data_IF_886073786476
#
_entry.id   IF_886073786476
#
_cell.length_a   1.000
_cell.length_b   1.000
_cell.length_c   1.000
_cell.angle_alpha   90.00
_cell.angle_beta   90.00
_cell.angle_gamma   90.00
#
_symmetry.space_group_name_H-M   'P 1'
#
loop_
_entity.id
_entity.type
_entity.pdbx_description
1 polymer ?
#
# COMPACT_ATOMS: atom_id res chain seq x y z
N UNK A 1 32.25 -24.16 0.75
CA UNK A 1 32.15 -22.77 1.40
C UNK A 1 32.33 -22.95 2.50
N UNK A 2 33.43 -22.15 2.89
CA UNK A 2 33.82 -22.34 4.41
C UNK A 2 33.39 -21.49 4.98
N UNK A 3 32.41 -21.64 5.97
CA UNK A 3 31.69 -21.18 7.15
C UNK A 3 32.62 -19.63 7.72
N UNK A 4 31.94 -18.52 7.55
CA UNK A 4 32.35 -17.50 7.66
C UNK A 4 32.21 -17.67 8.72
N UNK A 5 33.12 -16.55 9.69
CA UNK A 5 33.14 -15.93 11.24
C UNK A 5 32.40 -15.35 11.09
N UNK A 6 30.96 -14.96 11.92
CA UNK A 6 29.70 -14.09 11.19
C UNK A 6 30.44 -12.90 12.48
N UNK A 7 31.81 -13.13 12.91
CA UNK A 7 32.08 -11.48 13.95
C UNK A 7 32.90 -11.26 12.96
N UNK A 8 33.35 -11.62 11.82
CA UNK A 8 34.40 -10.92 10.76
C UNK A 8 33.67 -10.44 9.63
N UNK A 9 32.20 -10.53 9.42
CA UNK A 9 31.15 -10.12 8.39
C UNK A 9 31.66 -8.53 8.30
N UNK A 10 32.13 -8.33 6.87
CA UNK A 10 32.02 -6.66 7.21
C UNK A 10 30.22 -5.88 7.28
N UNK A 11 30.68 -4.83 8.02
CA UNK A 11 29.38 -4.47 7.81
C UNK A 11 29.08 -3.20 7.05
N UNK A 12 29.98 -2.48 6.75
CA UNK A 12 30.11 -1.08 6.14
C UNK A 12 29.81 -1.38 4.73
N UNK A 13 28.97 -0.48 3.89
CA UNK A 13 28.84 0.04 2.51
C UNK A 13 29.69 0.67 1.74
N UNK A 14 31.02 0.73 2.49
CA UNK A 14 32.18 1.37 1.65
C UNK A 14 32.37 0.03 0.27
N UNK A 15 32.99 0.57 -0.54
CA UNK A 15 33.61 -0.61 -1.69
C UNK A 15 34.57 -1.47 -1.62
N UNK A 16 35.30 -1.67 -0.04
CA UNK A 16 35.96 -2.63 -0.40
C UNK A 16 35.20 -3.71 0.29
N UNK A 17 34.11 -2.98 1.92
CA UNK A 17 33.23 -4.15 2.54
C UNK A 17 32.38 -4.98 1.23
N UNK A 18 31.87 -4.22 0.19
CA UNK A 18 30.79 -4.94 -0.76
C UNK A 18 31.52 -5.44 -1.62
N UNK A 19 33.10 -5.61 -1.54
CA UNK A 19 33.51 -6.48 -2.61
C UNK A 19 33.90 -7.79 -1.84
N UNK A 20 34.19 -7.16 -0.71
CA UNK A 20 34.92 -8.74 0.52
C UNK A 20 33.33 -8.92 0.63
N UNK A 21 32.19 -8.91 1.16
CA UNK A 21 31.13 -9.95 0.86
C UNK A 21 31.18 -10.92 -0.50
N UNK A 22 31.13 -9.90 -1.24
CA UNK A 22 31.22 -10.69 -2.80
C UNK A 22 31.80 -11.94 -3.08
N UNK A 23 33.01 -11.35 -2.91
CA UNK A 23 34.17 -12.28 -2.81
C UNK A 23 33.87 -13.71 -1.90
N UNK A 24 33.68 -13.24 -0.26
CA UNK A 24 33.32 -14.10 0.23
C UNK A 24 32.44 -15.03 -0.59
N UNK A 25 30.95 -14.50 -0.48
CA UNK A 25 30.00 -15.59 -1.06
C UNK A 25 30.22 -16.55 -2.84
N UNK A 26 31.09 -16.06 -3.33
CA UNK A 26 31.15 -16.81 -4.49
C UNK A 26 30.58 -15.82 -5.65
N UNK A 27 30.12 -14.50 -5.40
CA UNK A 27 29.11 -13.77 -6.16
C UNK A 27 30.05 -13.46 -7.61
N UNK A 28 29.10 -13.51 -8.52
CA UNK A 28 29.53 -12.90 -10.33
C UNK A 28 28.34 -12.15 -11.27
N UNK A 29 29.06 -11.44 -12.04
CA UNK A 29 28.24 -10.51 -12.97
C UNK A 29 26.83 -10.74 -13.20
N UNK A 30 25.92 -11.42 -12.77
CA UNK A 30 24.46 -10.75 -12.41
C UNK A 30 23.94 -9.95 -11.63
N UNK A 31 24.79 -10.19 -9.84
CA UNK A 31 24.52 -9.18 -8.87
C UNK A 31 25.47 -8.22 -8.89
N UNK A 32 26.80 -8.47 -9.11
CA UNK A 32 28.09 -7.27 -8.72
C UNK A 32 28.48 -6.64 -10.08
N UNK A 33 27.69 -6.66 -11.12
CA UNK A 33 28.14 -5.41 -12.14
C UNK A 33 27.15 -4.43 -12.13
N UNK A 34 26.33 -4.29 -10.97
CA UNK A 34 25.61 -3.22 -11.03
C UNK A 34 26.28 -2.06 -10.52
N UNK A 35 26.39 -0.76 -10.36
CA UNK A 35 25.97 0.47 -9.60
C UNK A 35 25.76 0.23 -8.64
N UNK A 36 26.34 -0.10 -7.31
CA UNK A 36 25.59 0.20 -6.32
C UNK A 36 25.06 1.34 -5.23
N UNK A 37 26.06 2.48 -6.13
CA UNK A 37 26.35 3.79 -5.08
C UNK A 37 24.81 4.48 -4.25
N UNK A 38 23.82 4.41 -5.90
CA UNK A 38 22.79 4.83 -5.32
C UNK A 38 22.14 4.46 -3.91
N UNK A 39 22.80 3.31 -3.71
CA UNK A 39 21.77 2.10 -2.71
C UNK A 39 22.78 2.18 -0.79
N UNK A 40 23.92 2.94 -1.29
CA UNK A 40 24.91 2.35 0.06
C UNK A 40 24.69 3.58 1.02
N UNK A 41 23.54 4.05 1.81
CA UNK A 41 22.73 4.10 2.87
C UNK A 41 21.02 3.89 2.57
N UNK A 42 20.33 3.24 2.04
CA UNK A 42 19.23 2.37 1.88
C UNK A 42 19.16 1.09 2.93
N UNK A 43 20.42 0.30 3.11
CA UNK A 43 20.52 -0.74 3.89
C UNK A 43 21.38 -0.94 4.20
N UNK A 44 21.23 -1.93 5.58
CA UNK A 44 22.46 -2.17 5.83
C UNK A 44 23.65 -3.57 5.05
N UNK A 45 24.50 -3.70 5.21
CA UNK A 45 25.29 -5.14 4.06
C UNK A 45 25.10 -4.94 2.76
N UNK A 46 24.73 -3.66 2.34
CA UNK A 46 24.55 -3.91 1.02
C UNK A 46 25.95 -4.75 -0.22
N UNK A 47 24.97 -5.70 -0.86
CA UNK A 47 25.82 -6.62 -1.03
C UNK A 47 26.08 -6.70 -3.01
N UNK A 48 25.05 -6.59 -3.65
CA UNK A 48 24.18 -6.51 -4.56
C UNK A 48 22.63 -6.12 -5.00
N UNK A 49 22.42 -5.91 -6.46
CA UNK A 49 20.99 -5.54 -6.63
C UNK A 49 20.68 -6.34 -7.40
N UNK A 50 19.42 -6.64 -7.45
CA UNK A 50 18.37 -7.60 -7.94
C UNK A 50 18.20 -6.81 -9.13
N UNK A 51 17.62 -7.32 -10.56
CA UNK A 51 17.68 -6.41 -11.74
C UNK A 51 16.14 -7.45 -12.15
N UNK A 52 14.77 -6.76 -12.19
CA UNK A 52 13.43 -7.07 -12.19
C UNK A 52 13.02 -6.23 -13.79
N UNK A 53 12.75 -6.69 -14.77
CA UNK A 53 12.85 -6.53 -15.87
C UNK A 53 10.93 -5.53 -15.63
N UNK A 54 11.24 -4.32 -16.21
CA UNK A 54 9.70 -3.60 -16.00
C UNK A 54 9.43 -3.20 -17.42
N UNK A 55 8.07 -3.33 -17.69
CA UNK A 55 6.96 -3.13 -19.03
C UNK A 55 6.06 -1.68 -18.71
N UNK A 56 5.84 -1.17 -19.23
CA UNK A 56 5.19 0.06 -19.12
C UNK A 56 3.57 -0.20 -19.72
N UNK A 57 2.35 -0.01 -19.25
CA UNK A 57 0.91 0.03 -19.94
C UNK A 57 -0.01 1.36 -19.81
N UNK A 58 -0.27 1.41 -20.82
CA UNK A 58 -1.56 2.37 -21.09
C UNK A 58 -1.54 2.83 -22.21
N UNK A 59 -2.12 3.91 -22.62
CA UNK A 59 -2.90 5.35 -21.18
C UNK A 59 -3.60 4.34 -21.02
N UNK A 60 -4.11 4.85 -19.28
CA UNK A 60 -4.60 4.53 -18.72
C UNK A 60 -5.34 5.98 -18.95
N UNK A 61 -7.25 5.94 -19.40
CA UNK A 61 -7.73 7.16 -19.28
C UNK A 61 -8.20 7.03 -17.47
N UNK A 62 -8.31 8.57 -17.06
CA UNK A 62 -8.32 7.99 -15.40
C UNK A 62 -8.89 10.24 -15.37
N UNK A 63 -10.40 9.82 -14.86
CA UNK A 63 -10.63 11.39 -14.13
C UNK A 63 -10.33 11.42 -12.70
N UNK A 64 -9.54 11.69 -12.41
CA UNK A 64 -8.54 12.17 -11.00
C UNK A 64 -9.49 13.03 -10.33
N UNK A 65 -9.26 12.94 -9.00
CA UNK A 65 -9.85 13.86 -7.90
C UNK A 65 -8.45 14.88 -7.75
N UNK A 66 -8.52 16.23 -7.65
CA UNK A 66 -7.91 17.17 -6.89
C UNK A 66 -8.38 17.06 -5.41
N UNK A 67 -7.21 16.58 -3.83
CA UNK A 67 -7.63 16.78 -2.77
C UNK A 67 -6.28 17.67 -2.00
N UNK A 68 -7.56 18.18 -1.00
CA UNK A 68 -6.66 19.09 0.33
C UNK A 68 -6.66 18.03 1.09
N UNK A 69 -6.12 17.80 2.37
CA UNK A 69 -6.11 17.62 3.63
C UNK A 69 -6.03 18.84 4.53
N UNK A 70 -7.58 18.55 5.39
CA UNK A 70 -7.82 18.98 6.11
C UNK A 70 -6.69 18.83 7.78
N UNK A 71 -6.18 19.89 7.88
CA UNK A 71 -4.73 19.40 9.24
C UNK A 71 -5.79 20.22 10.07
N UNK A 72 -6.01 19.78 11.31
CA UNK A 72 -5.20 18.25 11.64
C UNK A 72 -6.21 17.15 12.04
N UNK A 73 -7.75 17.37 11.19
CA UNK A 73 -8.76 16.17 11.69
C UNK A 73 -8.04 15.37 10.78
N UNK A 74 -7.11 15.30 9.32
CA UNK A 74 -6.94 14.60 8.44
C UNK A 74 -8.21 14.03 7.57
N UNK A 75 -9.09 14.97 7.52
CA UNK A 75 -10.40 15.00 6.43
C UNK A 75 -9.46 14.74 5.30
N UNK A 76 -9.77 14.30 3.91
CA UNK A 76 -9.41 14.37 3.03
C UNK A 76 -10.97 14.72 1.62
N UNK A 77 -10.59 16.25 1.41
CA UNK A 77 -11.69 16.92 0.69
C UNK A 77 -11.98 17.10 -0.86
N UNK A 78 -12.24 16.93 -1.52
CA UNK A 78 -12.46 17.43 -3.23
C UNK A 78 -12.14 18.64 -3.44
N UNK A 79 -11.22 18.89 -4.16
CA UNK A 79 -11.57 20.58 -4.60
C UNK A 79 -11.41 20.13 -6.11
N UNK A 80 -11.14 19.63 -6.90
CA UNK A 80 -11.61 19.64 -8.27
C UNK A 80 -11.29 18.11 -8.59
N UNK A 81 -11.55 17.89 -10.21
CA UNK A 81 -11.04 16.60 -11.21
C UNK A 81 -10.97 17.42 -12.00
N UNK A 82 -9.37 16.28 -12.85
CA UNK A 82 -8.93 16.54 -14.23
C UNK A 82 -9.02 15.28 -14.52
N UNK A 83 -9.28 14.90 -16.29
CA UNK A 83 -8.97 13.95 -16.48
C UNK A 83 -7.30 14.09 -17.13
N UNK A 84 -7.02 12.71 -17.28
CA UNK A 84 -5.72 12.80 -18.00
C UNK A 84 -5.50 11.22 -18.53
N UNK A 85 -4.23 10.99 -18.74
CA UNK A 85 -3.77 9.59 -19.44
C UNK A 85 -2.69 9.50 -19.37
N UNK A 86 -2.78 8.01 -18.47
CA UNK A 86 -1.47 7.67 -17.67
C UNK A 86 -0.92 6.95 -17.80
N UNK A 87 0.35 6.77 -18.05
CA UNK A 87 1.27 5.14 -18.41
C UNK A 87 1.65 4.36 -17.18
N UNK A 88 1.77 3.33 -17.02
CA UNK A 88 2.11 2.76 -15.63
C UNK A 88 3.48 1.96 -15.39
N UNK A 89 4.46 1.95 -14.65
CA UNK A 89 5.02 1.10 -14.48
C UNK A 89 5.22 -0.43 -13.80
N UNK A 90 5.46 -1.22 -14.61
CA UNK A 90 5.30 -2.70 -13.69
C UNK A 90 6.42 -3.36 -13.72
N UNK A 91 6.86 -3.30 -12.59
CA UNK A 91 8.28 -4.09 -12.41
C UNK A 91 7.66 -5.92 -11.84
N UNK A 92 8.04 -6.84 -12.65
CA UNK A 92 7.39 -8.10 -12.52
C UNK A 92 7.94 -8.94 -13.12
N UNK A 93 7.96 -10.09 -13.03
CA UNK A 93 8.48 -11.41 -13.77
C UNK A 93 7.06 -12.71 -13.90
N UNK A 94 5.83 -12.09 -13.83
CA UNK A 94 4.27 -13.16 -14.11
C UNK A 94 3.78 -12.67 -15.37
N UNK A 95 4.25 -13.94 -15.67
CA UNK A 95 3.53 -14.15 -17.35
C UNK A 95 1.94 -13.26 -17.50
N UNK A 96 1.89 -12.67 -18.57
CA UNK A 96 0.29 -12.14 -18.92
C UNK A 96 -0.04 -11.05 -18.05
N UNK A 97 0.52 -10.64 -16.80
CA UNK A 97 -0.13 -9.55 -16.30
C UNK A 97 -0.03 -8.61 -16.88
N UNK A 98 0.74 -7.82 -17.95
CA UNK A 98 0.80 -6.47 -18.35
C UNK A 98 0.24 -6.18 -19.56
N UNK A 99 -0.12 -7.84 -20.48
CA UNK A 99 -1.03 -7.56 -21.24
C UNK A 99 -2.41 -7.62 -20.25
N UNK A 100 -2.77 -8.30 -19.52
CA UNK A 100 -3.96 -8.62 -18.91
C UNK A 100 -4.38 -6.98 -18.31
N UNK A 101 -3.30 -6.23 -17.87
CA UNK A 101 -3.46 -5.19 -17.44
C UNK A 101 -4.39 -3.98 -18.32
N UNK A 102 -3.33 -3.77 -19.68
CA UNK A 102 -3.64 -3.63 -20.74
C UNK A 102 -5.00 -3.56 -21.13
N UNK A 103 -5.97 -4.90 -21.56
CA UNK A 103 -6.82 -5.32 -22.28
C UNK A 103 -7.83 -4.88 -21.04
N UNK A 104 -8.24 -4.81 -19.52
CA UNK A 104 -8.72 -4.04 -18.84
C UNK A 104 -8.65 -2.35 -19.23
N UNK A 105 -7.39 -2.07 -19.43
CA UNK A 105 -7.67 -0.14 -19.65
C UNK A 105 -7.87 0.06 -20.71
N UNK A 106 -7.64 -1.06 -22.03
CA UNK A 106 -8.03 -0.42 -23.24
C UNK A 106 -10.48 -0.60 -23.12
N UNK A 107 -10.54 -1.39 -22.35
CA UNK A 107 -12.07 -1.85 -22.43
C UNK A 107 -12.94 -0.23 -21.67
N UNK A 108 -12.24 -0.09 -20.65
CA UNK A 108 -12.38 1.11 -19.68
C UNK A 108 -11.95 2.31 -20.52
N UNK A 109 -11.35 2.81 -21.32
CA UNK A 109 -11.41 3.76 -22.33
C UNK A 109 -12.22 3.81 -23.38
N UNK A 110 -12.58 2.21 -23.96
CA UNK A 110 -13.55 2.44 -24.91
C UNK A 110 -15.26 2.36 -24.33
N UNK A 111 -15.04 2.59 -23.34
CA UNK A 111 -16.34 2.64 -22.19
C UNK A 111 -16.51 3.99 -21.39
N UNK A 112 -15.30 4.86 -21.36
CA UNK A 112 -15.44 6.37 -21.00
C UNK A 112 -14.54 7.04 -20.09
N UNK A 113 -13.57 5.88 -19.76
CA UNK A 113 -12.53 5.88 -18.67
C UNK A 113 -12.78 5.23 -17.09
N UNK A 114 -11.63 5.63 -16.17
CA UNK A 114 -11.93 5.20 -15.16
C UNK A 114 -12.06 6.65 -14.19
N UNK A 115 -12.89 6.71 -12.92
CA UNK A 115 -12.81 7.85 -12.19
C UNK A 115 -12.69 6.79 -10.50
N UNK A 116 -11.92 7.82 -10.00
CA UNK A 116 -11.31 7.32 -8.81
C UNK A 116 -11.20 8.69 -7.58
N UNK A 117 -11.47 7.78 -6.08
CA UNK A 117 -11.88 8.62 -5.37
C UNK A 117 -10.69 8.73 -3.99
N UNK A 118 -10.59 9.57 -3.35
CA UNK A 118 -10.20 9.69 -2.14
C UNK A 118 -10.33 9.78 -1.00
N UNK A 119 -10.89 8.56 0.09
CA UNK A 119 -12.10 8.79 0.92
C UNK A 119 -10.77 9.34 2.12
N UNK A 120 -10.23 8.87 2.20
CA UNK A 120 -9.02 8.94 3.67
C UNK A 120 -7.73 8.80 3.06
N UNK A 121 -6.84 9.56 4.79
CA UNK A 121 -5.94 9.33 5.15
C UNK A 121 -5.18 8.77 6.79
N UNK A 122 -4.92 7.94 6.62
CA UNK A 122 -4.51 7.24 7.63
C UNK A 122 -3.29 6.19 7.99
N UNK A 123 -2.63 6.55 8.72
CA UNK A 123 -1.71 5.14 9.23
C UNK A 123 -1.24 5.10 10.79
N UNK A 124 -1.11 4.06 11.35
CA UNK A 124 -1.63 4.07 13.14
C UNK A 124 -0.23 2.96 13.16
N UNK A 125 -0.09 3.27 14.62
CA UNK A 125 1.06 2.42 15.48
C UNK A 125 0.05 1.93 16.33
N UNK A 126 0.39 0.90 16.87
CA UNK A 126 -0.32 0.21 17.98
C UNK A 126 0.34 0.13 18.83
N UNK A 127 0.74 1.16 20.31
CA UNK A 127 1.41 0.66 21.40
C UNK A 127 0.69 0.19 22.36
N UNK A 128 1.09 -0.57 23.41
CA UNK A 128 0.55 -1.19 24.95
C UNK A 128 1.27 -0.53 25.80
N UNK A 129 0.16 -0.45 26.63
CA UNK A 129 0.90 0.31 27.87
C UNK A 129 0.70 -0.85 28.86
N UNK A 130 0.97 -1.82 30.10
CA UNK A 130 1.15 -2.84 30.47
C UNK A 130 0.88 -1.64 32.20
N UNK A 131 -0.31 -2.02 32.57
CA UNK A 131 -0.50 -1.82 34.34
C UNK A 131 -0.58 -2.54 34.69
N UNK A 132 -0.66 -2.36 36.40
CA UNK A 132 -0.66 -3.43 37.57
C UNK A 132 -2.04 -3.62 37.46
N UNK A 133 -3.21 -3.62 37.16
CA UNK A 133 -4.44 -3.59 37.37
C UNK A 133 -5.45 -3.08 35.99
N UNK A 134 -6.43 -3.98 36.00
CA UNK A 134 -7.77 -3.65 35.20
C UNK A 134 -8.44 -1.65 35.10
N UNK A 135 -8.39 -1.56 36.17
CA UNK A 135 -8.86 -0.32 36.57
C UNK A 135 -8.19 0.72 36.40
N UNK A 136 -6.82 1.03 36.29
CA UNK A 136 -5.69 1.40 36.02
C UNK A 136 -5.74 1.50 34.66
N UNK A 137 -5.54 0.23 33.76
CA UNK A 137 -5.85 0.50 32.49
C UNK A 137 -7.05 1.30 32.03
N UNK A 138 -8.15 0.77 32.54
CA UNK A 138 -9.32 1.56 32.37
C UNK A 138 -9.00 3.45 32.51
N UNK A 139 -8.19 3.32 33.70
CA UNK A 139 -8.25 4.99 33.79
C UNK A 139 -7.31 5.31 32.81
N UNK A 140 -6.52 4.76 32.34
CA UNK A 140 -5.62 5.21 31.73
C UNK A 140 -6.36 5.63 30.10
N UNK A 141 -7.06 4.40 29.54
CA UNK A 141 -8.25 4.95 28.16
C UNK A 141 -8.54 5.68 28.53
N UNK A 142 -9.42 6.60 29.60
CA UNK A 142 -10.16 7.49 29.54
C UNK A 142 -9.39 8.66 29.45
N UNK A 143 -8.01 9.03 30.06
CA UNK A 143 -7.27 10.28 29.78
C UNK A 143 -6.79 10.27 29.04
N UNK A 144 -6.21 9.00 28.23
CA UNK A 144 -5.92 9.21 26.55
C UNK A 144 -7.59 9.52 25.68
N UNK A 145 -7.94 9.16 25.67
CA UNK A 145 -9.84 9.80 24.96
C UNK A 145 -9.22 10.68 25.37
N UNK A 146 -9.88 11.30 26.29
CA UNK A 146 -10.07 12.85 27.21
C UNK A 146 -9.16 14.32 26.63
N UNK A 147 -7.81 13.56 26.55
CA UNK A 147 -6.52 14.82 26.14
C UNK A 147 -5.97 14.58 24.68
N UNK A 148 -6.62 13.79 23.36
CA UNK A 148 -6.37 13.97 22.56
C UNK A 148 -5.96 15.36 21.86
N UNK A 149 -6.85 16.42 21.85
CA UNK A 149 -6.27 17.64 21.86
C UNK A 149 -4.90 18.50 22.18
N UNK A 150 -4.77 18.07 23.43
CA UNK A 150 -3.63 18.26 24.46
C UNK A 150 -2.50 17.91 23.97
N UNK A 151 -2.24 16.16 23.66
CA UNK A 151 -1.70 15.16 23.12
C UNK A 151 -1.00 15.93 21.24
N UNK A 152 -1.71 16.24 20.88
CA UNK A 152 -1.85 17.03 19.39
C UNK A 152 -1.26 18.33 19.58
N UNK A 153 -1.24 19.00 20.51
CA UNK A 153 -1.14 20.24 20.84
C UNK A 153 0.68 20.31 21.35
N UNK A 154 1.11 19.53 22.14
CA UNK A 154 1.89 19.12 23.19
C UNK A 154 2.75 18.50 21.75
N UNK A 155 2.85 17.05 21.11
CA UNK A 155 3.66 16.76 19.91
C UNK A 155 3.75 18.20 18.90
N UNK A 156 2.78 18.99 18.55
CA UNK A 156 3.13 19.78 17.82
C UNK A 156 4.57 21.05 17.86
N UNK A 157 4.80 21.60 18.90
CA UNK A 157 5.56 22.01 20.05
C UNK A 157 6.45 21.67 19.95
N UNK A 158 6.98 20.12 19.25
CA UNK A 158 8.28 19.79 20.00
C UNK A 158 9.06 20.46 18.56
N UNK A 159 10.17 20.74 18.84
CA UNK A 159 11.76 20.60 18.03
C UNK A 159 12.80 19.73 17.91
N UNK A 160 12.71 18.76 18.86
CA UNK A 160 13.34 17.57 18.85
C UNK A 160 13.18 16.96 17.55
N UNK A 161 14.69 17.20 16.67
CA UNK A 161 14.91 16.99 15.15
C UNK A 161 14.88 15.26 14.90
N UNK A 162 14.35 14.59 16.17
CA UNK A 162 14.06 13.14 15.57
C UNK A 162 12.45 13.28 15.38
N UNK A 163 11.66 14.06 16.03
CA UNK A 163 10.08 14.09 16.30
C UNK A 163 9.86 14.57 14.47
N UNK A 164 8.70 14.02 14.16
CA UNK A 164 8.63 14.46 12.49
C UNK A 164 7.74 15.42 12.71
N UNK A 165 7.47 16.55 12.29
CA UNK A 165 6.46 17.44 11.79
C UNK A 165 5.37 17.22 10.92
N UNK A 166 6.06 16.20 10.14
CA UNK A 166 4.75 15.85 9.10
C UNK A 166 3.72 14.40 9.57
N UNK A 167 3.84 14.13 10.63
CA UNK A 167 3.27 12.83 11.28
C UNK A 167 2.55 13.60 12.02
N UNK A 168 1.34 13.90 12.00
CA UNK A 168 0.52 14.78 12.77
C UNK A 168 -0.77 13.79 13.47
N UNK A 169 -0.71 14.25 14.46
CA UNK A 169 -1.93 12.78 15.83
C UNK A 169 -2.82 13.99 14.96
N UNK A 170 -4.47 12.60 14.44
CA UNK A 170 -5.27 12.68 13.99
C UNK A 170 -6.63 12.33 15.30
N UNK A 171 -6.23 10.97 15.52
CA UNK A 171 -7.02 10.28 16.17
C UNK A 171 -6.13 9.18 17.76
N UNK A 172 -7.09 8.79 18.71
CA UNK A 172 -6.57 7.76 19.21
C UNK A 172 -7.48 6.89 19.33
N UNK A 173 -7.30 5.86 19.33
CA UNK A 173 -8.31 4.75 19.54
C UNK A 173 -7.75 3.70 20.77
N UNK A 174 -8.44 3.06 21.84
CA UNK A 174 -7.92 2.54 22.95
C UNK A 174 -9.43 1.35 23.42
N UNK A 175 -8.55 0.16 23.43
CA UNK A 175 -8.53 -0.87 23.80
C UNK A 175 -8.44 -1.53 24.92
N UNK A 176 -9.31 -1.84 26.34
CA UNK A 176 -8.78 -2.53 27.37
C UNK A 176 -8.99 -4.12 27.09
N UNK A 177 -8.05 -4.93 27.88
CA UNK A 177 -8.16 -6.28 27.82
C UNK A 177 -6.99 -6.55 29.05
N UNK A 178 -7.71 -7.17 30.20
CA UNK A 178 -7.33 -6.99 31.39
C UNK A 178 -6.68 -6.28 31.76
N UNK A 179 -5.15 -5.89 32.52
CA UNK A 179 -4.49 -4.91 32.56
C UNK A 179 -3.77 -4.45 31.74
N UNK A 180 -4.12 -4.47 30.23
CA UNK A 180 -3.44 -3.56 29.19
C UNK A 180 -4.38 -2.70 28.24
N UNK A 181 -3.66 -1.94 28.50
CA UNK A 181 -4.35 -0.68 27.65
C UNK A 181 -4.01 -0.61 25.84
N UNK A 182 -4.38 -0.83 24.90
CA UNK A 182 -4.01 -0.64 24.21
C UNK A 182 -4.30 0.30 23.01
N UNK A 183 -3.51 0.91 22.25
CA UNK A 183 -3.70 2.45 22.29
C UNK A 183 -3.24 2.77 20.27
N UNK A 184 -4.15 2.54 19.69
CA UNK A 184 -3.99 2.77 18.39
C UNK A 184 -3.68 4.59 17.93
N UNK A 185 -2.41 5.07 17.73
CA UNK A 185 -2.07 6.30 17.67
C UNK A 185 -2.64 6.31 16.29
N UNK A 186 -3.46 7.44 15.49
CA UNK A 186 -3.39 7.08 14.30
C UNK A 186 -3.20 8.76 13.95
N UNK A 187 -2.17 8.46 12.44
CA UNK A 187 -1.67 10.11 11.86
C UNK A 187 -1.74 10.22 10.57
N UNK A 188 -1.76 11.24 10.21
CA UNK A 188 -1.50 11.77 8.94
C UNK A 188 0.11 11.57 8.17
N UNK A 189 0.49 11.68 7.47
CA UNK A 189 1.83 11.47 7.02
C UNK A 189 1.96 12.78 5.90
N UNK A 190 1.62 13.16 4.86
CA UNK A 190 1.15 14.06 4.39
C UNK A 190 2.19 12.73 2.76
N UNK A 191 2.69 13.78 1.97
CA UNK A 191 3.58 12.68 0.78
C UNK A 191 4.31 11.32 1.05
N UNK A 192 4.53 11.13 2.64
CA UNK A 192 5.52 9.94 2.64
C UNK A 192 4.44 8.63 3.36
N UNK A 193 4.98 7.82 2.90
CA UNK A 193 4.08 6.47 3.54
C UNK A 193 3.89 6.51 5.21
N UNK A 194 5.38 6.76 5.34
CA UNK A 194 5.34 7.57 7.03
C UNK A 194 5.15 6.50 8.21
N UNK A 195 5.88 4.92 7.76
CA UNK A 195 5.91 4.39 8.91
C UNK A 195 6.92 4.56 10.41
N UNK A 196 7.92 4.93 9.58
CA UNK A 196 8.96 5.81 10.66
C UNK A 196 8.63 6.75 11.39
N UNK A 197 8.07 8.11 11.04
CA UNK A 197 7.65 9.20 11.11
C UNK A 197 6.80 8.73 12.31
N UNK A 198 5.63 7.73 12.09
CA UNK A 198 4.79 7.85 13.16
C UNK A 198 5.18 7.03 14.30
N UNK A 199 5.87 6.15 14.19
CA UNK A 199 7.36 5.26 15.13
C UNK A 199 7.61 6.43 15.93
N UNK A 200 8.68 7.09 15.44
CA UNK A 200 8.99 7.91 16.36
C UNK A 200 8.09 9.01 17.31
N UNK A 201 6.86 9.29 16.16
CA UNK A 201 5.89 10.71 17.04
C UNK A 201 5.11 9.67 17.73
N UNK A 202 4.72 8.27 17.70
CA UNK A 202 4.23 7.50 18.79
C UNK A 202 5.17 7.16 20.52
N UNK A 203 6.53 7.00 19.93
CA UNK A 203 7.24 6.81 20.87
C UNK A 203 7.46 8.24 21.72
N UNK A 204 7.08 9.34 21.24
CA UNK A 204 7.38 10.79 22.00
C UNK A 204 6.24 10.57 22.95
N UNK A 205 5.07 10.54 22.15
CA UNK A 205 3.82 10.82 22.90
C UNK A 205 3.83 9.27 24.00
N UNK A 206 4.37 8.28 23.97
CA UNK A 206 4.18 7.08 24.80
C UNK A 206 5.36 7.56 25.89
N UNK A 207 6.45 8.10 25.95
CA UNK A 207 7.62 8.41 26.67
C UNK A 207 7.46 9.97 27.33
N UNK A 208 7.38 10.55 26.49
CA UNK A 208 7.34 12.23 26.99
C UNK A 208 6.02 12.75 27.31
N UNK A 209 4.86 11.86 27.32
CA UNK A 209 3.58 12.99 27.17
C UNK A 209 2.83 11.91 28.35
N UNK A 210 2.77 10.39 27.83
CA UNK A 210 1.69 9.60 29.09
C UNK A 210 2.42 8.97 29.85
N UNK A 211 4.13 8.66 29.87
CA UNK A 211 4.67 8.31 31.16
C UNK A 211 4.67 9.18 32.39
N UNK A 212 4.89 10.96 31.62
CA UNK A 212 4.68 11.95 32.38
C UNK A 212 3.33 12.20 32.57
N UNK A 213 2.30 12.72 32.56
CA UNK A 213 0.95 13.08 32.58
C UNK A 213 0.32 12.22 32.81
N UNK A 214 -0.02 10.86 32.61
CA UNK A 214 -1.07 10.29 32.75
C UNK A 214 -1.09 10.00 34.35
N UNK A 215 -2.53 10.12 35.06
CA UNK A 215 -3.01 9.76 36.20
C UNK A 215 -2.28 8.67 36.86
N UNK A 216 -2.11 7.46 36.30
CA UNK A 216 -2.03 6.35 36.32
C UNK A 216 -0.29 6.09 35.93
N UNK A 217 0.46 5.46 36.44
CA UNK A 217 2.06 4.99 35.86
C UNK A 217 2.21 3.83 35.43
N UNK A 218 2.13 3.13 33.90
CA UNK A 218 2.08 1.90 33.77
C UNK A 218 3.45 1.29 33.95
N UNK A 219 3.42 -0.27 34.28
CA UNK A 219 4.47 -0.60 34.72
C UNK A 219 5.69 -0.61 33.37
N UNK A 220 5.19 -0.49 32.33
CA UNK A 220 5.67 -0.81 30.85
C UNK A 220 5.12 -0.10 29.73
N UNK A 221 5.72 0.60 28.97
CA UNK A 221 5.12 1.20 27.76
C UNK A 221 5.73 0.50 26.49
N UNK A 222 4.90 -0.43 25.34
CA UNK A 222 5.55 -1.31 24.37
C UNK A 222 4.86 -0.71 23.40
N UNK A 223 5.94 0.11 22.39
CA UNK A 223 5.95 0.52 21.13
C UNK A 223 5.00 0.33 20.19
N UNK A 224 5.52 -0.85 19.88
CA UNK A 224 4.11 -1.95 18.61
C UNK A 224 3.75 -2.96 19.26
N UNK A 225 2.27 -2.81 19.31
CA UNK A 225 1.92 -4.60 20.49
C UNK A 225 1.05 -4.77 19.19
N UNK A 226 1.27 -4.54 17.64
CA UNK A 226 0.70 -5.97 16.37
C UNK A 226 -1.37 -5.40 16.28
N UNK A 227 -1.54 -4.71 17.35
CA UNK A 227 -3.17 -4.34 17.14
C UNK A 227 -3.37 -3.93 15.76
N UNK A 228 -2.04 -2.45 15.21
CA UNK A 228 -2.55 -1.88 14.14
C UNK A 228 -2.49 -2.57 12.95
N UNK A 229 -1.71 -3.57 12.53
CA UNK A 229 -1.52 -4.68 11.62
C UNK A 229 -0.69 -4.03 10.75
N UNK A 230 0.16 -2.98 11.09
CA UNK A 230 1.20 -2.93 10.18
C UNK A 230 1.89 -4.15 9.59
N UNK A 231 2.12 -3.94 8.11
CA UNK A 231 2.60 -5.34 7.32
C UNK A 231 1.62 -6.72 7.58
N UNK A 232 0.36 -6.23 8.04
CA UNK A 232 -0.65 -7.94 7.96
C UNK A 232 -1.82 -7.43 7.68
N UNK A 233 -2.24 -8.03 6.90
CA UNK A 233 -3.95 -7.99 6.19
C UNK A 233 -4.65 -8.17 8.05
N UNK A 234 -5.68 -6.95 7.77
CA UNK A 234 -6.73 -7.39 9.03
C UNK A 234 -7.67 -6.48 8.53
N UNK A 235 -8.87 -7.43 9.09
CA UNK A 235 -10.19 -6.83 8.63
C UNK A 235 -10.09 -5.46 9.31
N UNK A 236 -9.89 -4.96 10.00
CA UNK A 236 -9.86 -3.75 10.80
C UNK A 236 -9.87 -2.35 9.54
N UNK A 237 -9.02 -2.83 8.78
CA UNK A 237 -9.21 -1.56 7.59
C UNK A 237 -9.96 -1.65 7.13
N UNK A 238 -10.84 -2.32 7.19
CA UNK A 238 -12.43 -2.15 6.05
C UNK A 238 -13.51 -1.42 6.99
N UNK A 239 -13.40 -1.36 8.66
CA UNK A 239 -14.02 -1.19 9.72
C UNK A 239 -13.54 0.75 10.04
N UNK A 240 -12.79 0.82 9.96
CA UNK A 240 -12.17 2.17 10.64
C UNK A 240 -11.12 3.09 9.76
N UNK A 241 -11.38 2.76 8.08
CA UNK A 241 -11.18 4.07 6.89
C UNK A 241 -9.43 3.25 7.22
N UNK A 242 -8.91 2.17 7.06
CA UNK A 242 -7.78 1.74 6.81
C UNK A 242 -6.20 1.96 7.61
N UNK A 243 -5.26 1.53 6.76
CA UNK A 243 -4.29 1.82 7.44
C UNK A 243 -3.92 2.44 5.84
N UNK A 244 -3.47 3.89 5.73
CA UNK A 244 -2.50 4.14 4.78
C UNK A 244 -3.73 5.31 3.84
N UNK A 245 -3.93 5.40 2.57
CA UNK A 245 -5.18 5.79 2.04
C UNK A 245 -6.01 4.91 1.71
N UNK A 246 -7.01 5.38 1.93
CA UNK A 246 -8.73 4.46 0.83
C UNK A 246 -8.77 5.15 -0.20
N UNK A 247 -8.53 4.44 -0.94
CA UNK A 247 -8.90 4.90 -2.49
C UNK A 247 -9.96 4.05 -2.86
N UNK A 248 -10.75 4.69 -3.82
CA UNK A 248 -12.18 4.11 -4.80
C UNK A 248 -11.48 4.23 -6.20
N UNK A 249 -11.68 2.70 -7.00
CA UNK A 249 -11.58 3.27 -7.97
C UNK A 249 -13.17 2.48 -9.08
N UNK A 250 -13.38 3.05 -9.76
CA UNK A 250 -14.93 2.73 -10.79
C UNK A 250 -14.79 2.60 -11.96
N UNK A 251 -15.17 2.34 -12.90
CA UNK A 251 -15.98 2.09 -14.27
C UNK A 251 -16.61 1.59 -14.48
N UNK A 252 -18.03 2.00 -15.24
CA UNK A 252 -19.17 1.44 -16.02
C UNK A 252 -18.77 0.88 -17.70
N UNK A 253 -18.33 -0.65 -17.93
CA UNK A 253 -18.01 -0.97 -19.29
C UNK A 253 -19.41 -1.10 -19.81
N UNK A 254 -19.24 -0.67 -21.28
CA UNK A 254 -20.52 -1.22 -21.89
C UNK A 254 -20.74 -2.13 -22.24
N UNK A 255 -21.71 -2.71 -22.79
CA UNK A 255 -22.27 -4.54 -22.95
C UNK A 255 -20.73 -4.90 -24.32
N UNK A 256 -20.92 -3.62 -25.41
CA UNK A 256 -20.18 -3.76 -26.43
C UNK A 256 -18.38 -3.76 -25.78
N UNK A 257 -18.08 -3.02 -25.05
CA UNK A 257 -16.50 -3.26 -24.43
C UNK A 257 -16.66 -4.74 -23.90
N UNK A 258 -16.96 -4.96 -23.28
CA UNK A 258 -17.00 -6.75 -22.19
C UNK A 258 -17.07 -7.62 -23.55
N UNK A 259 -17.81 -7.41 -24.57
CA UNK A 259 -18.24 -8.69 -25.62
C UNK A 259 -17.08 -8.53 -26.30
N UNK A 260 -16.27 -7.58 -27.16
CA UNK A 260 -15.36 -7.10 -27.98
C UNK A 260 -14.15 -6.94 -27.44
N UNK A 261 -13.73 -6.23 -26.37
CA UNK A 261 -12.12 -6.30 -25.44
C UNK A 261 -11.94 -7.53 -24.61
N UNK A 262 -13.02 -7.74 -23.56
CA UNK A 262 -12.51 -8.69 -22.43
C UNK A 262 -13.37 -9.96 -22.83
N UNK A 263 -14.16 -10.17 -24.08
CA UNK A 263 -14.58 -11.51 -24.92
C UNK A 263 -15.51 -12.37 -23.44
N UNK A 264 -16.32 -11.44 -22.94
CA UNK A 264 -17.60 -11.96 -22.06
C UNK A 264 -18.17 -11.34 -21.69
N UNK A 265 -19.49 -12.06 -21.06
CA UNK A 265 -20.79 -11.22 -20.95
C UNK A 265 -21.07 -10.67 -19.52
N UNK A 266 -21.77 -9.31 -19.17
CA UNK A 266 -22.38 -9.25 -18.18
C UNK A 266 -22.52 -10.43 -17.11
N UNK A 267 -23.47 -11.34 -17.70
CA UNK A 267 -23.84 -12.21 -16.12
C UNK A 267 -22.85 -13.38 -16.44
N UNK A 268 -21.86 -13.33 -17.10
CA UNK A 268 -20.75 -14.47 -16.79
C UNK A 268 -19.58 -13.83 -15.87
N UNK A 269 -19.54 -12.71 -15.51
CA UNK A 269 -19.31 -11.54 -14.72
C UNK A 269 -19.31 -11.35 -13.28
N UNK A 270 -21.03 -11.48 -13.28
CA UNK A 270 -22.19 -11.33 -12.08
C UNK A 270 -21.61 -12.68 -11.64
N UNK A 271 -21.73 -14.18 -12.14
CA UNK A 271 -21.83 -15.14 -12.05
C UNK A 271 -20.28 -15.39 -10.90
N UNK A 272 -19.77 -14.64 -11.58
CA UNK A 272 -18.38 -15.21 -11.08
C UNK A 272 -17.85 -14.28 -10.15
N UNK A 273 -18.84 -12.99 -9.95
CA UNK A 273 -18.15 -11.93 -9.19
C UNK A 273 -19.32 -12.83 -7.69
N UNK A 274 -20.05 -13.41 -8.07
CA UNK A 274 -21.16 -13.92 -6.46
C UNK A 274 -20.83 -15.16 -5.98
N UNK A 275 -19.93 -15.84 -7.05
CA UNK A 275 -18.95 -17.18 -6.87
C UNK A 275 -17.56 -16.81 -6.13
N UNK A 276 -17.15 -15.91 -6.54
CA UNK A 276 -15.82 -15.55 -5.77
C UNK A 276 -16.35 -15.08 -4.81
N UNK A 277 -17.33 -13.84 -4.03
CA UNK A 277 -17.75 -13.95 -2.95
C UNK A 277 -17.79 -14.25 -2.09
N UNK A 278 -18.81 -15.60 -2.57
CA UNK A 278 -18.97 -16.74 -1.81
C UNK A 278 -17.49 -17.54 -1.34
N UNK A 279 -16.72 -17.85 -2.21
CA UNK A 279 -15.39 -18.63 -1.77
C UNK A 279 -14.90 -17.77 -0.86
N UNK A 280 -14.28 -16.46 -0.85
CA UNK A 280 -13.83 -15.78 -0.46
C UNK A 280 -14.28 -15.65 1.08
N UNK A 281 -15.98 -15.31 1.46
CA UNK A 281 -16.26 -15.64 2.81
C UNK A 281 -16.32 -16.99 3.24
N UNK A 282 -16.23 -18.33 2.89
CA UNK A 282 -16.47 -19.31 3.01
C UNK A 282 -14.77 -20.33 3.44
N UNK A 283 -14.01 -19.26 2.92
CA UNK A 283 -12.27 -19.17 2.96
C UNK A 283 -11.76 -18.53 4.17
N UNK A 284 -12.54 -17.51 4.48
CA UNK A 284 -12.27 -16.60 6.03
C UNK A 284 -11.20 -15.49 5.15
N UNK A 285 -11.48 -15.51 4.01
CA UNK A 285 -10.84 -14.54 3.32
C UNK A 285 -10.82 -12.91 3.58
N UNK A 286 -10.22 -11.57 4.31
CA UNK A 286 -11.18 -10.16 4.28
C UNK A 286 -10.95 -9.70 2.68
N UNK A 287 -10.33 -9.98 1.67
CA UNK A 287 -10.71 -9.52 0.41
C UNK A 287 -11.42 -10.27 -0.48
N UNK A 288 -11.60 -9.64 -0.72
CA UNK A 288 -13.16 -10.26 -1.86
C UNK A 288 -12.73 -9.85 -3.37
N UNK A 289 -11.77 -9.23 -3.91
CA UNK A 289 -10.99 -8.98 -5.49
C UNK A 289 -9.98 -9.99 -5.66
N UNK A 290 -9.44 -10.56 -6.84
CA UNK A 290 -8.44 -11.73 -7.24
C UNK A 290 -7.32 -11.25 -7.50
N UNK A 291 -6.78 -9.77 -8.02
CA UNK A 291 -6.12 -9.87 -8.40
C UNK A 291 -4.94 -8.35 -8.10
N UNK A 292 -5.55 -8.03 -6.95
CA UNK A 292 -4.88 -6.59 -6.14
C UNK A 292 -3.16 -6.79 -6.12
N UNK A 293 -2.63 -7.65 -5.43
CA UNK A 293 -1.42 -8.17 -5.11
C UNK A 293 -0.23 -8.05 -6.32
N UNK A 294 -0.90 -8.89 -7.42
CA UNK A 294 -0.18 -8.40 -8.53
C UNK A 294 0.47 -7.13 -9.30
N UNK A 295 -0.58 -6.36 -9.34
CA UNK A 295 -1.09 -4.61 -9.52
C UNK A 295 -0.16 -4.23 -9.07
N UNK A 296 -0.17 -4.08 -7.14
CA UNK A 296 0.33 -3.10 -6.44
C UNK A 296 1.67 -3.63 -6.48
N UNK A 297 2.00 -4.65 -6.31
CA UNK A 297 3.57 -5.90 -6.15
C UNK A 297 4.60 -5.32 -7.48
N UNK A 298 3.85 -5.28 -8.76
CA UNK A 298 4.39 -4.74 -9.84
C UNK A 298 4.75 -3.20 -9.77
N UNK A 299 3.45 -2.37 -9.46
CA UNK A 299 4.07 -1.38 -9.30
C UNK A 299 5.08 -0.12 -8.14
N UNK A 300 4.56 -1.13 -6.95
CA UNK A 300 5.57 -1.08 -5.78
C UNK A 300 7.14 -1.00 -6.15
N UNK A 301 7.40 -2.27 -6.52
CA UNK A 301 8.76 -2.66 -7.22
C UNK A 301 9.17 -1.59 -7.95
N UNK A 302 8.24 -1.11 -9.02
CA UNK A 302 9.10 -0.08 -10.06
C UNK A 302 9.14 1.48 -9.27
N UNK A 303 8.53 1.82 -8.60
CA UNK A 303 8.18 3.27 -7.80
C UNK A 303 8.86 2.96 -6.41
N UNK A 304 9.46 2.52 -5.85
CA UNK A 304 10.86 2.01 -4.52
C UNK A 304 9.16 2.05 -3.97
N UNK A 305 8.55 1.68 -3.41
CA UNK A 305 7.70 1.67 -2.43
C UNK A 305 7.60 0.17 -1.37
N UNK A 306 8.01 -0.01 -0.36
CA UNK A 306 8.41 -0.38 0.66
C UNK A 306 7.24 -2.22 0.52
N UNK A 307 7.72 -2.70 -0.29
CA UNK A 307 7.41 -4.20 -0.49
C UNK A 307 6.61 -5.35 0.74
N UNK A 308 7.45 -4.56 1.81
CA UNK A 308 6.66 -5.07 3.14
C UNK A 308 5.04 -4.77 3.13
N UNK A 309 4.81 -3.81 2.38
CA UNK A 309 3.35 -3.31 2.49
C UNK A 309 2.80 -3.77 1.40
N UNK A 310 2.99 -4.69 0.24
CA UNK A 310 2.01 -5.28 -0.70
C UNK A 310 0.89 -6.03 0.26
N UNK A 311 1.15 -6.77 1.16
CA UNK A 311 0.17 -7.81 1.84
C UNK A 311 -0.78 -6.91 2.19
N UNK A 312 -1.02 -5.39 3.31
CA UNK A 312 -1.40 -4.81 3.55
C UNK A 312 -2.22 -3.88 2.58
N UNK A 313 -1.51 -3.13 1.09
CA UNK A 313 -2.18 -2.32 0.36
C UNK A 313 -2.98 -3.05 -0.85
N UNK A 314 -2.78 -4.45 -1.12
CA UNK A 314 -3.42 -5.53 -1.43
C UNK A 314 -4.84 -6.08 -1.02
N UNK A 315 -5.23 -5.54 -0.17
CA UNK A 315 -6.40 -5.98 0.50
C UNK A 315 -7.35 -4.85 -0.19
N UNK A 316 -8.33 -5.39 -0.75
CA UNK A 316 -9.65 -4.96 -1.54
C UNK A 316 -10.81 -5.17 -2.19
N UNK A 317 -12.11 -4.92 -1.83
CA UNK A 317 -12.97 -5.20 -2.22
C UNK A 317 -13.68 -4.61 -3.64
N UNK A 318 -13.63 -5.97 -4.27
CA UNK A 318 -13.99 -5.72 -6.09
C UNK A 318 -15.84 -5.53 -5.88
N UNK A 319 -16.27 -4.85 -7.01
CA UNK A 319 -17.67 -4.97 -7.08
C UNK A 319 -18.27 -4.88 -8.45
N UNK A 320 -19.13 -5.88 -8.97
CA UNK A 320 -19.75 -5.59 -10.00
C UNK A 320 -21.65 -5.44 -9.44
N UNK A 321 -22.01 -4.59 -10.66
CA UNK A 321 -23.65 -4.41 -10.70
C UNK A 321 -23.83 -3.43 -12.15
N UNK A 322 -24.85 -4.70 -12.76
CA UNK A 322 -25.80 -4.47 -13.57
C UNK A 322 -26.08 -3.21 -13.68
N UNK A 323 -25.88 -2.44 -15.19
CA UNK A 323 -26.19 -1.33 -14.94
C UNK A 323 -27.23 -1.16 -16.62
N UNK A 324 -28.08 -0.21 -17.24
CA UNK A 324 -28.86 -0.26 -18.09
C UNK A 324 -27.18 0.31 -19.12
N UNK A 325 -27.26 -1.11 -20.51
CA UNK A 325 -25.99 -0.61 -21.24
C UNK A 325 -25.32 -1.48 -20.87
N UNK A 326 -24.62 -1.75 -19.76
CA UNK A 326 -23.84 -3.09 -19.31
C UNK A 326 -23.67 -2.95 -17.84
N UNK A 327 -21.75 -2.64 -17.48
CA UNK A 327 -21.76 -3.16 -16.01
C UNK A 327 -20.76 -1.93 -15.21
N UNK A 328 -21.33 -1.67 -13.99
CA UNK A 328 -20.62 -0.58 -13.82
C UNK A 328 -19.82 -1.97 -12.47
N UNK A 329 -18.47 -1.53 -12.39
CA UNK A 329 -17.18 -1.92 -11.57
C UNK A 329 -16.76 -1.05 -10.70
N UNK A 330 -16.62 -1.81 -9.83
CA UNK A 330 -15.86 -0.70 -8.53
C UNK A 330 -14.67 -1.75 -7.65
N UNK A 331 -13.78 -0.69 -7.34
CA UNK A 331 -12.54 -1.20 -6.17
C UNK A 331 -12.19 -0.47 -5.37
N UNK A 332 -12.36 -1.04 -3.93
CA UNK A 332 -12.11 -0.28 -2.65
C UNK A 332 -10.78 -0.78 -2.40
N UNK A 333 -9.81 -0.03 -2.55
CA UNK A 333 -8.40 -0.26 -1.54
C UNK A 333 -8.20 0.67 -0.30
N UNK A 334 -8.46 -0.21 0.68
CA UNK A 334 -9.18 0.71 2.43
C UNK A 334 -7.85 0.91 2.85
N UNK A 335 -6.56 -0.03 2.30
CA UNK A 335 -4.73 0.32 2.95
C UNK A 335 -3.86 0.68 2.46
N UNK A 336 -3.90 1.80 1.20
CA UNK A 336 -3.04 1.69 0.37
C UNK A 336 -2.41 2.19 0.81
N UNK A 337 -0.76 1.55 1.36
CA UNK A 337 0.58 2.74 2.11
C UNK A 337 1.32 3.12 0.86
N UNK A 338 1.27 3.92 0.33
CA UNK A 338 2.37 4.69 -0.80
C UNK A 338 3.13 5.89 -0.25
N UNK A 339 4.03 6.16 -1.07
CA UNK A 339 4.31 7.74 -0.91
C UNK A 339 5.07 8.18 -1.87
N UNK A 340 5.49 9.22 -2.48
CA UNK A 340 6.20 10.00 -3.43
C UNK A 340 6.83 10.87 -2.81
N UNK A 341 8.02 10.85 -2.24
CA UNK A 341 8.89 11.70 -1.11
C UNK A 341 9.26 10.63 -0.28
N UNK A 342 10.61 10.93 0.22
CA UNK A 342 11.75 9.73 0.81
C UNK A 342 11.57 8.39 0.98
N UNK A 343 12.26 7.38 1.23
CA UNK A 343 12.44 6.37 1.54
C UNK A 343 12.99 5.85 -0.28
N UNK A 344 12.83 4.68 -0.34
CA UNK A 344 13.05 4.63 -1.88
C UNK A 344 12.84 5.15 -2.89
N UNK A 345 11.69 5.87 -3.06
CA UNK A 345 11.31 6.71 -3.75
C UNK A 345 12.48 7.29 -4.52
N UNK A 346 13.25 7.89 -3.55
CA UNK A 346 14.61 8.53 -3.79
C UNK A 346 15.65 7.92 -4.75
N UNK A 347 15.69 6.85 -5.06
CA UNK A 347 16.31 5.50 -5.80
C UNK A 347 15.99 6.21 -7.29
N UNK A 348 17.04 6.36 -8.09
CA UNK A 348 17.03 6.92 -9.43
C UNK A 348 16.18 6.48 -10.50
N UNK A 349 16.03 5.20 -9.88
CA UNK A 349 15.08 3.93 -11.05
C UNK A 349 13.30 4.58 -10.75
N UNK A 350 13.26 4.48 -9.09
CA UNK A 350 11.73 4.94 -9.07
C UNK A 350 11.83 6.31 -9.06
N UNK A 351 12.75 7.20 -9.00
CA UNK A 351 11.93 8.24 -9.14
C UNK A 351 11.53 8.80 -10.76
N UNK A 352 12.36 7.93 -12.10
CA UNK A 352 12.69 8.13 -13.42
C UNK A 352 10.81 7.80 -13.67
N UNK A 353 10.10 6.49 -12.33
CA UNK A 353 8.66 6.23 -12.74
C UNK A 353 7.74 6.69 -12.51
N UNK A 354 8.28 7.44 -11.28
CA UNK A 354 7.29 8.14 -10.62
C UNK A 354 7.32 9.61 -11.31
N UNK A 355 8.09 10.19 -11.78
CA UNK A 355 7.84 11.20 -13.05
C UNK A 355 7.45 10.75 -14.54
N UNK A 356 7.63 9.71 -14.75
CA UNK A 356 6.71 9.47 -15.60
C UNK A 356 5.32 9.53 -15.22
N UNK A 357 4.79 8.91 -14.47
CA UNK A 357 3.15 9.07 -14.05
C UNK A 357 2.74 10.71 -13.56
N UNK A 358 3.59 11.42 -13.86
CA UNK A 358 3.83 13.20 -12.74
C UNK A 358 3.83 12.82 -11.13
N UNK A 359 3.95 11.47 -10.91
CA UNK A 359 3.61 11.69 -8.89
C UNK A 359 5.19 11.25 -8.19
N UNK A 360 6.58 12.13 -8.74
CA UNK A 360 7.28 12.32 -8.10
C UNK A 360 7.26 13.85 -7.24
N UNK A 361 7.93 13.80 -6.02
CA UNK A 361 8.04 14.83 -5.12
C UNK A 361 6.36 15.30 -4.19
N UNK A 362 6.37 16.41 -3.52
CA UNK A 362 5.49 16.83 -2.74
C UNK A 362 3.80 17.22 -3.51
N UNK A 363 2.96 16.78 -2.74
CA UNK A 363 1.42 17.50 -3.12
C UNK A 363 1.05 15.86 -4.62
N UNK A 364 1.72 14.81 -4.44
CA UNK A 364 1.50 13.88 -5.50
C UNK A 364 0.88 13.04 -5.02
N UNK A 365 1.13 12.24 -3.97
CA UNK A 365 0.64 11.48 -2.83
C UNK A 365 -0.60 10.66 -3.50
N UNK A 366 -1.75 11.49 -3.48
CA UNK A 366 -3.63 11.34 -4.05
C UNK A 366 -3.43 10.68 -5.64
N UNK A 367 -2.35 11.67 -6.00
CA UNK A 367 -2.63 11.78 -7.64
C UNK A 367 -1.99 10.12 -7.82
N UNK A 368 -0.79 9.85 -6.85
CA UNK A 368 -0.57 8.48 -7.51
C UNK A 368 -1.25 7.10 -6.22
N UNK A 369 -1.74 7.35 -5.39
CA UNK A 369 -2.79 6.19 -4.72
C UNK A 369 -3.71 5.66 -6.03
N UNK A 370 -4.54 7.42 -6.76
CA UNK A 370 -5.86 7.18 -7.39
C UNK A 370 -4.94 6.14 -9.00
N UNK A 371 -3.47 6.18 -9.20
CA UNK A 371 -3.03 5.82 -10.31
C UNK A 371 -3.18 4.43 -9.89
N UNK A 372 -2.80 4.45 -8.84
CA UNK A 372 -2.63 2.53 -8.28
C UNK A 372 -3.93 2.14 -8.31
N UNK A 373 -4.70 2.67 -7.93
CA UNK A 373 -6.48 1.60 -7.61
C UNK A 373 -6.68 1.94 -8.90
N UNK A 374 -6.71 2.65 -9.95
CA UNK A 374 -7.02 2.66 -11.44
C UNK A 374 -6.61 1.29 -12.31
N UNK A 375 -5.25 1.20 -11.96
CA UNK A 375 -4.41 0.24 -12.62
C UNK A 375 -4.84 -1.27 -12.13
N UNK A 376 -4.99 -1.30 -10.41
CA UNK A 376 -5.31 -2.15 -10.26
C UNK A 376 -6.69 -2.88 -10.52
N UNK A 377 -7.68 -1.89 -10.62
CA UNK A 377 -8.80 -2.67 -11.30
C UNK A 377 -9.09 -2.61 -12.34
N UNK A 378 -8.39 -1.86 -13.42
CA UNK A 378 -7.87 -2.64 -14.81
C UNK A 378 -7.26 -4.05 -14.77
N UNK A 379 -6.95 -4.31 -14.14
CA UNK A 379 -6.26 -5.58 -14.48
C UNK A 379 -6.81 -6.98 -13.69
N UNK A 380 -7.73 -6.53 -12.34
CA UNK A 380 -8.91 -7.14 -11.99
C UNK A 380 -10.08 -7.45 -12.74
N UNK A 381 -10.97 -6.28 -13.29
CA UNK A 381 -11.16 -6.56 -14.72
C UNK A 381 -11.17 -7.53 -15.78
N UNK A 382 -10.06 -7.04 -16.09
CA UNK A 382 -9.36 -8.30 -17.10
C UNK A 382 -9.40 -9.75 -16.85
N UNK A 383 -8.86 -9.60 -15.60
CA UNK A 383 -8.47 -11.05 -14.76
C UNK A 383 -9.83 -12.14 -14.71
N UNK A 384 -10.59 -11.52 -13.91
CA UNK A 384 -12.15 -11.25 -13.66
C UNK A 384 -13.10 -11.96 -15.50
N UNK A 385 -12.59 -11.05 -15.93
CA UNK A 385 -13.25 -11.48 -17.80
C UNK A 385 -12.48 -13.28 -17.98
N UNK A 386 -11.39 -13.30 -17.82
CA UNK A 386 -10.57 -14.38 -18.27
C UNK A 386 -11.37 -15.55 -17.54
N UNK A 387 -11.55 -15.56 -16.22
CA UNK A 387 -11.96 -16.56 -15.19
C UNK A 387 -13.64 -16.71 -15.25
N UNK A 388 -14.33 -15.60 -16.00
CA UNK A 388 -15.81 -15.85 -15.99
C UNK A 388 -16.68 -16.25 -17.66
N UNK A 389 -15.14 -16.56 -17.91
CA UNK A 389 -16.02 -17.58 -19.14
C UNK A 389 -16.26 -18.59 -19.24
N UNK A 390 -17.37 -19.36 -20.18
CA UNK A 390 -17.29 -20.84 -20.01
C UNK A 390 -16.41 -22.14 -20.12
N UNK A 391 -16.13 -22.47 -19.04
CA UNK A 391 -14.93 -23.60 -18.48
C UNK A 391 -13.76 -23.06 -17.89
N UNK A 392 -13.64 -21.66 -18.00
CA UNK A 392 -12.30 -20.81 -17.78
C UNK A 392 -11.51 -20.86 -19.23
N UNK A 393 -11.73 -21.21 -20.29
CA UNK A 393 -11.10 -21.45 -21.13
C UNK A 393 -9.73 -20.29 -21.51
N UNK A 394 -10.05 -18.98 -21.44
CA UNK A 394 -9.31 -17.78 -21.45
C UNK A 394 -8.31 -18.02 -20.48
N UNK A 395 -8.38 -17.96 -19.42
CA UNK A 395 -7.88 -18.23 -18.21
C UNK A 395 -7.00 -19.29 -18.28
N UNK A 396 -6.96 -20.26 -18.46
CA UNK A 396 -6.37 -21.58 -18.71
C UNK A 396 -5.36 -21.30 -20.07
N UNK A 397 -5.71 -20.81 -21.01
CA UNK A 397 -4.57 -20.48 -22.22
C UNK A 397 -3.73 -19.29 -21.85
N UNK A 398 -4.47 -18.66 -21.57
CA UNK A 398 -3.09 -16.99 -20.85
C UNK A 398 -1.89 -18.01 -19.95
N UNK A 399 -2.73 -18.72 -19.13
CA UNK A 399 -1.52 -19.44 -17.91
C UNK A 399 -0.60 -20.65 -19.15
N UNK A 400 -0.83 -21.02 -20.09
CA UNK A 400 -0.39 -22.10 -21.28
C UNK A 400 0.20 -21.42 -21.55
N UNK A 401 -0.29 -20.34 -22.25
CA UNK A 401 0.59 -19.75 -23.08
C UNK A 401 1.69 -18.99 -22.64
N UNK A 402 1.24 -17.51 -21.91
CA UNK A 402 1.92 -16.92 -21.83
C UNK A 402 2.57 -17.28 -19.89
N UNK A 403 2.52 -18.07 -19.57
CA UNK A 403 2.80 -18.38 -18.08
C UNK A 403 4.15 -19.42 -18.23
N UNK A 404 4.06 -19.99 -19.11
CA UNK A 404 5.20 -21.10 -19.75
C UNK A 404 6.52 -20.10 -20.03
N UNK A 405 7.37 -20.67 -19.49
CA UNK A 405 9.08 -19.97 -19.37
C UNK A 405 8.62 -20.57 -20.83
N UNK A 406 8.82 -19.44 -21.83
CA UNK A 406 9.77 -19.37 -23.06
C UNK A 406 11.14 -20.04 -23.04
N UNK A 407 12.16 -21.04 -23.06
CA UNK A 407 13.34 -21.51 -23.31
C UNK A 407 14.02 -20.43 -23.95
#
# INVERSE_FOLDING_TARGET
>A
MRAMDLKRWPRKNDDESIRARQKALGLNGGVTGIDLSPFVNAQEMLTGAAVIPVSVVGPLDIELGEYELDEPFGRVTETGRARDQVYVPLAHTEGGLSASLYRGARAAAESGGFRTYVLGDRITRASCFVCTTTEEAVQLARFLNAHVAEMRRWLAERDEAWISSFARLREVETHVVGSMCHVLWAFTTGDACGPNMMTRNAYALNMGYVMEHAPVKPERAILEANMGGDKKPSHRYFERGGHGKTVLAEVTLTNDAVRRVLRTTVDDLLELSFAGTHGAVASGMQSVAFTPASAIAAIFAATGQDLGMVGTSSMAHGTGRRVEGGIHCGLRLPGLEVGTVGGGTLFPYARTWLELMDCAGTGKVYRFAQIVAAATLALEISASASMATAGSENFFQAHHQLGGKRH
#
